data_IF_640356804367
#
_entry.id   IF_640356804367
#
_cell.length_a   1.000
_cell.length_b   1.000
_cell.length_c   1.000
_cell.angle_alpha   90.00
_cell.angle_beta   90.00
_cell.angle_gamma   90.00
#
_symmetry.space_group_name_H-M   'P 1'
#
loop_
_entity.id
_entity.type
_entity.pdbx_description
1 polymer ?
#
# COMPACT_ATOMS: atom_id res chain seq x y z
N UNK A 1 -14.35 -11.02 13.99
CA UNK A 1 -13.74 -9.64 14.10
C UNK A 1 -14.80 -9.42 15.37
N UNK A 2 -14.40 -9.10 16.61
CA UNK A 2 -15.46 -9.11 17.70
C UNK A 2 -15.55 -7.32 17.51
N UNK A 3 -17.07 -6.98 17.49
CA UNK A 3 -17.66 -5.71 17.11
C UNK A 3 -17.64 -5.64 18.81
N UNK A 4 -16.90 -4.99 19.27
CA UNK A 4 -17.39 -4.43 21.01
C UNK A 4 -18.81 -3.32 20.89
N UNK A 5 -18.94 -4.21 21.80
CA UNK A 5 -20.74 -3.77 22.36
C UNK A 5 -20.70 -2.28 21.95
N UNK A 6 -20.17 -1.23 22.17
CA UNK A 6 -20.20 0.41 22.50
C UNK A 6 -20.33 0.95 21.12
N UNK A 7 -19.92 0.99 19.91
CA UNK A 7 -19.52 1.61 18.51
C UNK A 7 -18.31 2.19 18.77
N UNK A 8 -17.13 1.94 19.82
CA UNK A 8 -16.15 2.00 19.72
C UNK A 8 -15.38 1.16 19.11
N UNK A 9 -14.64 1.99 17.90
CA UNK A 9 -13.73 1.15 17.41
C UNK A 9 -12.31 0.44 18.26
N UNK A 10 -11.76 -0.11 18.61
CA UNK A 10 -10.80 -0.51 19.20
C UNK A 10 -9.59 0.71 18.98
N UNK A 11 -9.00 1.06 19.57
CA UNK A 11 -7.83 1.47 19.16
C UNK A 11 -6.98 0.76 18.39
N UNK A 12 -5.87 0.71 17.40
CA UNK A 12 -5.88 -0.18 16.40
C UNK A 12 -6.03 -1.11 16.09
N UNK A 13 -7.62 -1.42 15.79
CA UNK A 13 -8.42 -2.12 15.24
C UNK A 13 -8.58 -1.97 13.61
N UNK A 14 -8.24 -0.92 13.28
CA UNK A 14 -7.86 -0.67 12.01
C UNK A 14 -7.22 -1.81 10.84
N UNK A 15 -7.89 -2.49 10.57
CA UNK A 15 -6.74 -3.46 9.27
C UNK A 15 -6.07 -3.44 8.71
N UNK A 16 -5.19 -1.61 8.39
CA UNK A 16 -4.52 -1.24 7.69
C UNK A 16 -3.24 -1.44 8.68
N UNK A 17 -2.97 -1.17 10.32
CA UNK A 17 -1.80 -1.37 11.00
C UNK A 17 -1.82 -3.09 10.76
N UNK A 18 -2.88 -4.17 11.05
CA UNK A 18 -2.64 -5.40 10.46
C UNK A 18 -1.66 -5.77 9.47
N UNK A 19 -1.73 -5.19 7.97
CA UNK A 19 -1.28 -5.06 7.54
C UNK A 19 -0.15 -4.61 6.88
N UNK A 20 0.46 -3.40 7.49
CA UNK A 20 1.26 -2.86 7.44
C UNK A 20 2.61 -3.46 7.98
N UNK A 21 2.27 -4.35 9.03
CA UNK A 21 3.25 -4.51 10.39
C UNK A 21 3.58 -6.16 9.62
N UNK A 22 2.34 -6.96 8.85
CA UNK A 22 3.35 -7.93 8.53
C UNK A 22 3.88 -7.50 6.93
N UNK A 23 3.20 -6.51 6.36
CA UNK A 23 3.96 -6.05 5.23
C UNK A 23 5.14 -5.41 5.41
N UNK A 24 5.83 -4.88 6.62
CA UNK A 24 7.39 -4.60 6.72
C UNK A 24 8.37 -5.50 6.79
N UNK A 25 9.22 -5.73 6.04
CA UNK A 25 10.09 -7.05 5.89
C UNK A 25 11.20 -7.09 7.37
N UNK A 26 10.43 -5.82 8.33
CA UNK A 26 12.03 -6.15 9.39
C UNK A 26 11.33 -6.72 10.66
N UNK A 27 9.82 -6.98 10.54
CA UNK A 27 8.93 -7.74 11.32
C UNK A 27 8.06 -8.90 11.30
N UNK A 28 7.46 -8.60 9.77
CA UNK A 28 6.62 -9.55 9.44
C UNK A 28 5.39 -10.14 10.49
N UNK A 29 5.30 -11.62 10.39
CA UNK A 29 4.48 -12.06 11.12
C UNK A 29 4.88 -11.89 12.99
N UNK A 30 6.38 -11.30 12.96
CA UNK A 30 6.89 -12.12 13.75
C UNK A 30 6.07 -11.60 15.28
N UNK A 31 5.58 -10.45 15.23
CA UNK A 31 4.76 -9.66 15.93
C UNK A 31 3.44 -10.35 16.94
N UNK A 32 3.09 -11.36 16.16
CA UNK A 32 2.37 -12.36 16.32
C UNK A 32 2.66 -13.30 17.69
N UNK A 33 3.44 -13.66 17.89
CA UNK A 33 4.03 -14.75 19.06
C UNK A 33 3.85 -13.67 20.19
N UNK A 34 5.14 -12.68 20.02
CA UNK A 34 5.02 -11.62 21.73
C UNK A 34 3.41 -10.77 21.67
N UNK A 35 3.09 -10.45 21.08
CA UNK A 35 2.09 -9.29 21.31
C UNK A 35 0.16 -10.01 21.56
N UNK A 36 0.30 -11.23 20.87
CA UNK A 36 -0.89 -11.66 20.96
C UNK A 36 -0.75 -12.47 22.31
N UNK A 37 -1.29 -11.97 22.97
CA UNK A 37 -1.34 -12.51 24.34
C UNK A 37 -2.65 -13.55 24.71
N UNK A 38 -3.04 -14.25 23.72
CA UNK A 38 -3.56 -15.84 23.40
C UNK A 38 -3.65 -17.00 23.33
N UNK A 39 -3.95 -18.05 23.55
CA UNK A 39 -4.05 -19.45 23.09
C UNK A 39 -3.52 -19.26 22.10
N UNK A 40 -2.57 -20.73 21.94
CA UNK A 40 -2.05 -20.80 19.98
C UNK A 40 -2.73 -21.17 18.75
N UNK A 41 -4.23 -21.33 19.04
CA UNK A 41 -5.17 -21.88 18.13
C UNK A 41 -5.54 -20.09 17.59
N UNK A 42 -5.86 -19.44 18.40
CA UNK A 42 -6.50 -17.60 17.99
C UNK A 42 -5.25 -17.25 17.29
N UNK A 43 -3.79 -17.68 17.44
CA UNK A 43 -2.44 -16.70 16.95
C UNK A 43 -2.49 -16.87 15.87
N UNK A 44 -2.69 -18.82 15.10
CA UNK A 44 -2.53 -18.96 13.94
C UNK A 44 -3.72 -18.51 12.92
N UNK A 45 -4.99 -18.42 13.90
CA UNK A 45 -5.98 -17.61 13.10
C UNK A 45 -5.85 -15.69 13.06
N UNK A 46 -5.57 -15.41 14.17
CA UNK A 46 -4.64 -13.91 13.53
C UNK A 46 -3.89 -14.34 12.32
N UNK A 47 -3.35 -14.95 12.18
CA UNK A 47 -1.89 -15.08 11.31
C UNK A 47 -2.88 -15.24 9.77
N UNK A 48 -3.69 -16.50 9.94
CA UNK A 48 -4.25 -16.52 8.31
C UNK A 48 -5.11 -15.34 7.98
N UNK A 49 -5.84 -14.74 8.93
CA UNK A 49 -6.98 -13.67 8.71
C UNK A 49 -5.84 -12.05 8.25
N UNK A 50 -4.85 -12.06 8.47
CA UNK A 50 -3.78 -10.78 8.19
C UNK A 50 -3.14 -11.43 6.50
N UNK A 51 -3.15 -12.56 6.53
CA UNK A 51 -2.53 -13.42 5.11
C UNK A 51 -4.27 -13.05 4.52
N UNK A 52 -4.98 -13.30 4.30
CA UNK A 52 -6.32 -13.11 3.53
C UNK A 52 -6.67 -11.61 3.52
N UNK A 53 -6.39 -10.76 4.59
CA UNK A 53 -6.61 -9.23 4.48
C UNK A 53 -5.70 -8.91 3.13
N UNK A 54 -4.48 -9.03 3.24
CA UNK A 54 -3.28 -8.69 2.62
C UNK A 54 -3.74 -9.35 0.67
N UNK A 55 -4.09 -10.63 0.78
CA UNK A 55 -4.48 -11.75 -0.76
C UNK A 55 -6.00 -10.75 -1.03
N UNK A 56 -6.75 -10.47 -0.44
CA UNK A 56 -8.32 -9.48 -0.67
C UNK A 56 -7.73 -8.29 -1.61
N UNK A 57 -6.79 -7.22 -0.96
CA UNK A 57 -6.52 -5.96 -1.25
C UNK A 57 -5.66 -6.09 -2.53
N UNK A 58 -4.39 -7.47 -2.21
CA UNK A 58 -3.84 -8.06 -3.91
C UNK A 58 -4.79 -7.96 -4.67
N UNK A 59 -6.01 -9.07 -4.78
CA UNK A 59 -6.96 -9.12 -5.82
C UNK A 59 -7.31 -8.16 -6.46
N UNK A 60 -8.26 -7.26 -5.70
CA UNK A 60 -8.89 -5.91 -5.95
C UNK A 60 -8.17 -4.73 -6.83
N UNK A 61 -6.31 -5.32 -6.53
CA UNK A 61 -5.76 -3.93 -7.56
C UNK A 61 -5.70 -4.32 -8.76
N UNK A 62 -5.40 -5.58 -9.11
CA UNK A 62 -5.16 -6.59 -10.42
C UNK A 62 -6.52 -6.29 -11.18
N UNK A 63 -7.55 -5.68 -10.72
CA UNK A 63 -8.67 -5.02 -11.30
C UNK A 63 -8.47 -4.21 -12.40
N UNK A 64 -8.40 -4.36 -14.10
CA UNK A 64 -8.21 -3.23 -14.86
C UNK A 64 -9.00 -2.23 -14.68
N UNK A 65 -8.79 -1.41 -14.34
CA UNK A 65 -9.04 -0.04 -14.65
C UNK A 65 -9.44 -0.02 -15.93
N UNK A 66 -10.43 0.05 -16.45
CA UNK A 66 -11.30 -0.12 -17.91
C UNK A 66 -10.50 1.48 -18.34
N UNK A 67 -10.05 1.20 -18.98
CA UNK A 67 -9.18 1.99 -20.17
C UNK A 67 -10.13 2.37 -21.49
N UNK A 68 -10.99 3.20 -21.48
CA UNK A 68 -11.66 3.27 -22.81
C UNK A 68 -10.96 2.90 -23.69
N UNK A 69 -11.21 1.42 -24.42
CA UNK A 69 -10.48 0.87 -25.44
C UNK A 69 -11.75 1.28 -26.72
N UNK A 70 -10.88 1.83 -27.94
CA UNK A 70 -11.82 2.20 -29.04
C UNK A 70 -11.88 0.83 -29.71
N UNK A 71 -13.56 0.56 -30.06
CA UNK A 71 -13.97 -0.36 -30.40
C UNK A 71 -13.12 -1.51 -31.30
N UNK A 72 -13.40 -2.44 -30.51
CA UNK A 72 -12.82 -3.86 -31.19
C UNK A 72 -13.18 -4.30 -32.38
N UNK A 73 -12.01 -4.53 -33.20
CA UNK A 73 -12.05 -5.42 -34.84
C UNK A 73 -11.31 -6.43 -34.24
N UNK A 74 -12.42 -7.42 -34.35
CA UNK A 74 -11.84 -9.50 -33.85
C UNK A 74 -10.47 -9.14 -35.53
N UNK A 75 -9.07 -8.71 -35.11
CA UNK A 75 -8.13 -9.09 -35.50
C UNK A 75 -7.86 -10.66 -35.04
N UNK A 76 -7.81 -11.68 -36.27
CA UNK A 76 -7.48 -13.18 -36.29
C UNK A 76 -5.77 -13.14 -35.91
N UNK A 77 -5.80 -13.91 -34.95
CA UNK A 77 -4.22 -14.30 -35.04
C UNK A 77 -3.33 -14.44 -36.00
N UNK A 78 -2.57 -13.70 -36.56
CA UNK A 78 -1.61 -13.65 -37.59
C UNK A 78 0.26 -13.41 -36.57
N UNK A 79 0.12 -14.59 -36.00
CA UNK A 79 1.76 -14.84 -36.28
C UNK A 79 3.51 -14.23 -37.10
N UNK A 80 2.92 -12.67 -36.48
CA UNK A 80 3.66 -12.33 -37.98
C UNK A 80 4.92 -11.78 -36.77
N UNK A 81 6.29 -12.34 -37.81
CA UNK A 81 7.59 -11.66 -37.45
C UNK A 81 7.75 -10.17 -38.19
N UNK A 82 6.86 -9.07 -37.23
CA UNK A 82 6.84 -7.64 -37.28
C UNK A 82 7.97 -7.30 -36.91
N UNK A 83 7.91 -6.00 -36.72
CA UNK A 83 8.97 -5.05 -36.07
C UNK A 83 8.28 -4.40 -34.93
N UNK A 84 7.28 -4.89 -34.45
CA UNK A 84 6.58 -4.72 -33.24
C UNK A 84 6.36 -6.12 -32.39
N UNK A 85 6.32 -6.89 -33.10
CA UNK A 85 5.87 -8.61 -32.31
C UNK A 85 6.72 -8.96 -30.86
N UNK A 86 8.03 -7.84 -30.95
CA UNK A 86 8.39 -7.73 -29.57
C UNK A 86 7.47 -6.67 -28.35
N UNK A 87 6.97 -5.74 -28.59
CA UNK A 87 6.04 -5.18 -27.76
C UNK A 87 4.73 -6.40 -27.49
N UNK A 88 4.00 -6.81 -28.37
CA UNK A 88 3.24 -7.98 -27.85
C UNK A 88 3.47 -9.37 -27.12
N UNK A 89 4.81 -9.28 -27.31
CA UNK A 89 5.43 -10.56 -26.73
C UNK A 89 6.29 -9.59 -25.08
N UNK A 90 6.31 -8.75 -24.75
CA UNK A 90 6.16 -7.90 -23.41
C UNK A 90 5.42 -7.59 -22.69
N UNK A 91 4.13 -7.25 -23.08
CA UNK A 91 2.62 -7.50 -22.73
C UNK A 91 2.09 -8.41 -22.16
N UNK A 92 2.66 -10.61 -23.37
CA UNK A 92 2.59 -11.48 -22.60
C UNK A 92 3.63 -11.86 -21.56
N UNK A 93 4.59 -11.26 -21.30
CA UNK A 93 5.62 -11.98 -20.41
C UNK A 93 5.65 -11.49 -18.99
N UNK A 94 4.59 -10.74 -18.69
CA UNK A 94 3.98 -10.80 -16.96
C UNK A 94 3.49 -12.08 -16.93
N UNK A 95 4.52 -13.44 -16.42
CA UNK A 95 3.89 -14.22 -15.75
C UNK A 95 3.24 -14.20 -14.59
N UNK A 96 1.87 -13.86 -14.33
CA UNK A 96 1.47 -13.32 -12.92
C UNK A 96 1.65 -14.52 -12.17
N UNK A 97 2.67 -14.28 -11.16
CA UNK A 97 2.61 -14.94 -10.30
C UNK A 97 1.38 -14.84 -9.22
N UNK A 98 1.09 -15.51 -8.56
CA UNK A 98 -0.54 -15.43 -8.00
C UNK A 98 -0.49 -14.72 -6.72
N UNK A 99 -0.98 -13.58 -6.32
CA UNK A 99 -0.97 -13.00 -4.74
C UNK A 99 -0.53 -13.81 -3.61
N UNK A 100 -1.11 -15.33 -3.62
CA UNK A 100 -0.75 -16.24 -2.35
C UNK A 100 0.82 -16.78 -2.39
N UNK A 101 1.10 -16.98 -3.76
CA UNK A 101 2.91 -17.32 -4.01
C UNK A 101 3.45 -16.30 -3.92
N UNK A 102 3.00 -15.02 -4.09
CA UNK A 102 4.03 -13.83 -4.07
C UNK A 102 4.20 -13.82 -1.99
N UNK A 103 2.88 -13.81 -1.59
CA UNK A 103 2.89 -13.37 -0.49
C UNK A 103 3.70 -14.80 0.35
N UNK A 104 3.36 -15.93 0.27
CA UNK A 104 4.45 -17.56 0.59
C UNK A 104 6.15 -16.54 0.33
N UNK A 105 6.36 -16.68 -0.73
CA UNK A 105 7.51 -16.16 -0.77
C UNK A 105 8.07 -14.94 -0.36
N UNK A 106 7.37 -13.95 -0.42
CA UNK A 106 7.74 -12.53 0.83
C UNK A 106 7.88 -12.76 2.22
N UNK A 107 6.97 -13.77 2.72
CA UNK A 107 7.57 -14.45 4.26
C UNK A 107 8.67 -15.09 4.27
N UNK A 108 9.18 -15.99 3.56
CA UNK A 108 10.17 -16.94 3.42
C UNK A 108 11.40 -15.95 3.15
N UNK A 109 11.36 -14.61 2.83
CA UNK A 109 12.59 -13.29 2.29
C UNK A 109 13.03 -12.15 3.73
N UNK A 110 11.19 -12.26 4.18
CA UNK A 110 11.23 -10.89 5.12
C UNK A 110 12.10 -11.11 6.24
N UNK A 111 13.19 -11.14 6.27
CA UNK A 111 14.32 -11.25 7.97
C UNK A 111 14.87 -9.85 7.83
N UNK A 112 14.09 -9.11 8.97
CA UNK A 112 14.97 -8.13 9.65
C UNK A 112 15.20 -6.35 8.78
N UNK A 113 14.86 -6.94 6.68
CA UNK A 113 15.27 -5.94 6.21
C UNK A 113 14.81 -4.38 6.64
N UNK A 114 15.34 -3.44 5.62
CA UNK A 114 14.61 -1.82 5.73
C UNK A 114 13.35 -2.37 4.47
N UNK A 115 12.44 -1.69 4.88
CA UNK A 115 10.87 -1.96 3.63
C UNK A 115 11.09 -0.74 2.60
N UNK A 116 11.41 0.26 2.94
CA UNK A 116 12.21 0.85 1.50
C UNK A 116 12.97 0.30 0.25
N UNK A 117 14.11 -0.14 0.53
CA UNK A 117 15.09 -0.68 0.26
C UNK A 117 14.55 -2.07 -0.39
N UNK A 118 13.64 -2.66 0.38
CA UNK A 118 13.15 -4.06 0.15
C UNK A 118 11.77 -4.07 -1.27
N UNK A 119 11.21 -3.08 -0.80
CA UNK A 119 10.03 -2.75 -1.63
C UNK A 119 10.62 -2.50 -3.34
N UNK A 120 11.17 -1.45 -3.08
CA UNK A 120 11.90 -1.12 -3.99
C UNK A 120 12.95 -2.40 -5.29
N UNK A 121 13.98 -3.21 -4.63
CA UNK A 121 14.03 -3.87 -5.16
C UNK A 121 13.03 -5.53 -5.76
N UNK A 122 12.15 -5.26 -4.53
CA UNK A 122 11.32 -6.48 -5.16
C UNK A 122 10.11 -6.18 -5.90
N UNK A 123 9.55 -5.04 -6.47
CA UNK A 123 8.60 -4.77 -6.75
C UNK A 123 8.40 -5.16 -8.22
N UNK A 124 9.43 -6.04 -8.88
CA UNK A 124 8.41 -6.50 -10.35
C UNK A 124 8.29 -7.50 -9.60
N UNK A 125 9.54 -8.90 -8.59
CA UNK A 125 9.44 -10.05 -7.89
C UNK A 125 7.71 -9.95 -7.66
N UNK A 126 7.30 -9.09 -6.79
CA UNK A 126 6.41 -9.10 -6.22
C UNK A 126 5.20 -8.16 -6.32
N UNK A 127 4.70 -8.18 -7.64
CA UNK A 127 4.07 -7.03 -8.33
C UNK A 127 2.79 -6.75 -7.63
N UNK A 128 1.73 -7.48 -7.15
CA UNK A 128 0.68 -7.85 -6.65
C UNK A 128 1.17 -7.07 -4.87
N UNK A 129 1.37 -7.73 -4.32
CA UNK A 129 1.80 -7.33 -2.86
C UNK A 129 2.92 -5.85 -2.71
N UNK A 130 3.53 -5.73 -3.97
CA UNK A 130 4.41 -4.12 -3.69
C UNK A 130 3.26 -3.02 -3.97
N UNK A 131 2.35 -3.54 -4.39
CA UNK A 131 1.13 -2.44 -4.58
C UNK A 131 0.43 -2.63 -3.61
N UNK A 132 0.30 -3.65 -2.76
CA UNK A 132 -0.70 -3.33 -1.22
C UNK A 132 0.29 -2.52 -0.39
N UNK A 133 2.07 -3.37 -0.33
CA UNK A 133 2.71 -2.22 0.38
C UNK A 133 2.92 -1.19 0.98
N UNK A 134 3.03 -0.52 -0.51
CA UNK A 134 3.11 0.99 -1.07
C UNK A 134 1.89 1.75 -0.58
N UNK A 135 0.65 1.20 -0.20
CA UNK A 135 -0.59 2.01 -0.12
C UNK A 135 -0.52 1.94 1.42
N UNK A 136 -0.27 0.94 2.00
CA UNK A 136 -0.52 0.53 3.14
C UNK A 136 0.16 1.28 4.54
N UNK A 137 1.59 1.35 3.90
CA UNK A 137 3.27 1.49 4.63
C UNK A 137 3.06 3.03 3.92
N UNK A 138 2.46 3.54 3.28
CA UNK A 138 2.49 5.66 3.64
C UNK A 138 1.69 5.69 4.06
N UNK A 139 0.82 5.21 5.05
CA UNK A 139 -0.26 5.94 5.89
C UNK A 139 0.64 5.87 7.15
N UNK A 140 0.82 7.11 7.54
CA UNK A 140 1.30 7.74 8.87
C UNK A 140 1.11 7.20 9.94
N UNK A 141 1.78 6.90 11.07
CA UNK A 141 1.18 6.35 12.04
C UNK A 141 0.35 7.23 13.08
N UNK A 142 0.73 8.75 12.79
CA UNK A 142 0.30 9.46 13.95
C UNK A 142 -0.16 10.58 12.81
N UNK A 143 -0.81 12.20 13.44
CA UNK A 143 -1.57 12.83 12.91
C UNK A 143 -0.09 14.33 12.76
N UNK A 144 1.15 13.90 13.44
CA UNK A 144 2.17 14.82 13.55
C UNK A 144 2.74 15.65 12.35
N UNK A 145 2.69 14.84 11.06
CA UNK A 145 2.91 15.64 9.75
C UNK A 145 1.85 16.53 9.51
N UNK A 146 0.34 16.46 9.58
CA UNK A 146 -0.46 17.37 9.69
C UNK A 146 -0.24 18.38 10.53
N UNK A 147 -0.61 17.91 11.69
CA UNK A 147 0.23 19.24 12.50
C UNK A 147 1.14 19.59 12.25
N UNK A 148 2.59 19.24 11.98
CA UNK A 148 3.26 20.28 11.11
C UNK A 148 2.98 21.11 10.52
N UNK A 149 2.28 20.59 9.63
CA UNK A 149 1.40 21.62 8.08
C UNK A 149 0.27 22.60 8.87
N UNK A 150 -0.11 22.64 9.64
CA UNK A 150 -0.90 23.52 10.23
C UNK A 150 -0.11 24.99 11.30
N UNK A 151 0.92 23.99 12.29
CA UNK A 151 1.79 24.76 12.51
C UNK A 151 2.67 25.90 11.68
N UNK A 152 2.98 24.88 10.64
CA UNK A 152 3.37 26.47 10.04
C UNK A 152 2.53 27.11 8.95
N UNK A 153 0.98 26.81 9.00
CA UNK A 153 0.08 27.39 8.24
C UNK A 153 -0.44 28.62 9.35
N UNK A 154 -0.33 28.54 11.12
CA UNK A 154 -0.23 29.14 12.14
C UNK A 154 0.60 30.37 11.68
N UNK A 155 1.97 30.19 11.86
CA UNK A 155 3.02 31.09 11.56
C UNK A 155 3.06 31.95 9.86
N UNK A 156 2.10 31.42 8.83
CA UNK A 156 1.85 32.25 8.01
C UNK A 156 0.60 33.22 8.14
N UNK A 157 -0.38 32.43 8.69
CA UNK A 157 -1.53 33.16 9.36
C UNK A 157 -1.81 34.01 10.54
N UNK A 158 -0.58 34.73 11.09
CA UNK A 158 -0.88 35.83 11.85
C UNK A 158 -1.36 36.51 11.63
N UNK A 159 -1.95 37.36 12.88
CA UNK A 159 -2.95 38.06 13.17
C UNK A 159 -2.13 39.50 11.95
N UNK A 160 -0.99 40.29 11.99
CA UNK A 160 -0.71 41.06 11.35
C UNK A 160 -0.86 40.47 9.52
N UNK A 161 -1.21 39.16 9.27
CA UNK A 161 -1.17 39.17 7.50
C UNK A 161 -2.63 38.62 7.36
N UNK A 162 -3.81 38.93 8.54
CA UNK A 162 -5.37 38.72 8.14
C UNK A 162 -6.08 38.84 6.44
N UNK A 163 -4.80 39.75 5.80
CA UNK A 163 -5.99 40.14 4.47
C UNK A 163 -5.71 39.11 3.20
N UNK A 164 -5.33 37.89 3.69
CA UNK A 164 -4.75 36.44 3.08
C UNK A 164 -6.38 35.59 2.40
N UNK A 165 -5.87 35.46 1.26
CA UNK A 165 -7.12 34.83 -0.14
C UNK A 165 -6.76 33.45 0.83
N UNK A 166 -7.60 32.21 0.75
CA UNK A 166 -7.24 30.94 1.39
C UNK A 166 -6.17 29.91 0.06
N UNK A 167 -6.93 30.66 -0.91
CA UNK A 167 -5.71 30.10 -2.60
C UNK A 167 -4.44 30.66 -1.82
N UNK A 168 -4.04 31.79 -1.78
CA UNK A 168 -2.95 32.56 -1.07
C UNK A 168 -2.00 31.57 0.13
N UNK A 169 -2.77 31.08 0.76
CA UNK A 169 -2.57 30.46 2.08
C UNK A 169 -2.00 28.95 1.95
N UNK A 170 -2.50 28.49 0.70
CA UNK A 170 -2.79 27.20 0.42
C UNK A 170 -1.36 26.81 -0.18
N UNK A 171 -1.29 27.85 -1.34
CA UNK A 171 -0.05 28.15 -2.20
C UNK A 171 1.18 28.32 -1.01
N UNK A 172 1.57 29.07 -0.21
CA UNK A 172 2.32 29.53 1.03
C UNK A 172 3.11 28.30 1.60
N UNK A 173 1.96 27.75 1.65
CA UNK A 173 2.13 25.99 2.64
C UNK A 173 2.38 25.28 1.57
N UNK A 174 1.97 24.98 0.63
CA UNK A 174 2.69 23.83 -0.33
C UNK A 174 4.07 24.61 -0.82
N UNK A 175 4.61 25.45 -1.24
CA UNK A 175 5.78 25.88 -1.33
C UNK A 175 6.60 25.50 0.17
N UNK A 176 6.00 25.82 1.15
CA UNK A 176 7.01 25.45 2.51
C UNK A 176 7.12 24.50 2.75
N UNK A 177 6.23 23.42 2.01
CA UNK A 177 6.37 21.60 2.71
C UNK A 177 6.72 21.06 1.89
N UNK A 178 7.30 21.70 0.56
CA UNK A 178 8.52 21.40 -0.43
C UNK A 178 9.28 22.22 -1.09
N UNK A 179 10.09 23.02 -0.17
CA UNK A 179 11.03 23.87 0.01
C UNK A 179 12.22 22.81 0.30
N UNK A 180 13.03 22.95 -0.63
CA UNK A 180 14.41 21.70 -0.65
C UNK A 180 15.34 22.25 0.34
#
# INVERSE_FOLDING_TARGET
MAQSQEGITAPFSDTVYLKAAALDPAFCLLWIEPHVLVNRDIKAEVAQRVKELILQDAAETEQPVPVPVPAEEELEDMEGEGLFAAYHKRLKRDVWTPPAVQLSHYIDMAEGQNALLFWALNSKTLPSLFQVAIRVLAVPASSAPVERVFSHGGIILSPHRAQMTDRLLANLIFCKCNAV
#
